data_IF_642382104356
#
_entry.id   IF_642382104356
#
_cell.length_a   1.000
_cell.length_b   1.000
_cell.length_c   1.000
_cell.angle_alpha   90.00
_cell.angle_beta   90.00
_cell.angle_gamma   90.00
#
_symmetry.space_group_name_H-M   'P 1'
#
loop_
_entity.id
_entity.type
_entity.pdbx_description
1 polymer ?
#
# COMPACT_ATOMS: atom_id res chain seq x y z
N UNK A 1 -47.82 -27.26 1.34
CA UNK A 1 -48.58 -26.97 1.17
C UNK A 1 -48.92 -25.66 0.32
N UNK A 2 -49.06 -24.87 -0.56
CA UNK A 2 -49.08 -23.78 -1.54
C UNK A 2 -50.64 -23.57 -1.17
N UNK A 3 -50.76 -21.76 -1.87
CA UNK A 3 -52.37 -21.09 -1.81
C UNK A 3 -52.10 -20.30 -2.45
N UNK A 4 -51.95 -20.37 -3.64
CA UNK A 4 -52.60 -19.75 -5.29
C UNK A 4 -53.24 -18.73 -5.44
N UNK A 5 -52.60 -17.79 -6.20
CA UNK A 5 -53.22 -16.92 -7.13
C UNK A 5 -54.55 -16.55 -7.09
N UNK A 6 -55.04 -15.21 -7.50
CA UNK A 6 -55.25 -15.05 -8.77
C UNK A 6 -54.65 -13.69 -9.80
N UNK A 7 -54.50 -13.90 -10.71
CA UNK A 7 -53.98 -13.04 -12.27
C UNK A 7 -55.03 -12.36 -13.02
N UNK A 8 -54.88 -10.72 -13.47
CA UNK A 8 -55.34 -10.70 -14.98
C UNK A 8 -55.48 -8.91 -15.02
N UNK A 9 -55.14 -8.48 -16.19
CA UNK A 9 -54.89 -8.27 -16.93
C UNK A 9 -54.86 -6.71 -17.78
N UNK A 10 -54.20 -6.94 -19.06
CA UNK A 10 -54.19 -6.37 -19.99
C UNK A 10 -54.29 -4.09 -19.72
N UNK A 11 -52.96 -3.73 -20.48
CA UNK A 11 -52.97 -3.21 -21.62
C UNK A 11 -53.76 -1.61 -22.42
N UNK A 12 -52.81 -0.84 -22.09
CA UNK A 12 -52.77 -0.14 -23.71
C UNK A 12 -51.87 1.35 -23.22
N UNK A 13 -51.26 1.65 -24.34
CA UNK A 13 -50.30 3.07 -25.04
C UNK A 13 -50.68 3.95 -24.60
N UNK A 14 -49.70 5.19 -24.95
CA UNK A 14 -49.56 6.19 -25.39
C UNK A 14 -48.50 7.27 -25.09
N UNK A 15 -47.28 6.98 -25.72
CA UNK A 15 -46.44 8.53 -26.49
C UNK A 15 -46.03 9.31 -25.71
N UNK A 16 -45.09 9.97 -25.57
CA UNK A 16 -44.15 11.07 -26.67
C UNK A 16 -43.15 11.10 -25.94
N UNK A 17 -41.98 11.91 -27.31
CA UNK A 17 -40.95 12.56 -26.95
C UNK A 17 -39.68 11.96 -27.26
N UNK A 18 -38.41 12.06 -27.92
CA UNK A 18 -37.50 12.74 -28.85
C UNK A 18 -37.11 12.09 -29.93
N UNK A 19 -37.47 12.70 -31.20
CA UNK A 19 -36.71 12.27 -32.21
C UNK A 19 -35.01 13.58 -32.37
N UNK A 20 -33.95 12.84 -32.20
CA UNK A 20 -32.80 13.40 -32.93
C UNK A 20 -31.55 12.10 -34.27
N UNK A 21 -32.34 13.21 -35.21
CA UNK A 21 -31.74 12.12 -36.48
C UNK A 21 -30.19 12.46 -36.27
N UNK A 22 -29.45 11.45 -36.44
CA UNK A 22 -27.72 12.21 -37.68
C UNK A 22 -27.90 10.19 -38.45
N UNK A 23 -27.12 10.93 -39.86
CA UNK A 23 -27.91 9.52 -41.12
C UNK A 23 -26.62 9.90 -41.41
N UNK A 24 -26.13 8.16 -41.67
CA UNK A 24 -25.22 7.94 -42.91
C UNK A 24 -25.15 7.61 -44.04
N UNK A 25 -25.63 7.93 -45.24
CA UNK A 25 -24.56 7.48 -46.36
C UNK A 25 -23.47 7.92 -47.53
N UNK A 26 -22.77 7.37 -47.42
CA UNK A 26 -22.17 6.61 -48.87
C UNK A 26 -21.49 8.05 -49.71
N UNK A 27 -19.81 7.37 -50.06
CA UNK A 27 -19.45 7.26 -51.83
C UNK A 27 -17.72 7.58 -51.25
N UNK A 28 -17.08 6.74 -52.03
CA UNK A 28 -17.37 5.88 -53.59
C UNK A 28 -15.90 5.54 -53.41
N UNK A 29 -15.54 4.47 -53.88
CA UNK A 29 -14.52 3.92 -55.12
C UNK A 29 -14.25 2.52 -55.25
N UNK A 30 -14.58 1.69 -56.60
CA UNK A 30 -14.14 0.79 -57.64
C UNK A 30 -12.34 -0.03 -57.56
N UNK A 31 -11.96 -0.42 -57.62
CA UNK A 31 -12.74 -2.09 -58.23
C UNK A 31 -11.64 -2.81 -58.77
N UNK A 32 -11.87 -4.21 -58.58
CA UNK A 32 -10.80 -4.84 -59.74
C UNK A 32 -11.00 -6.28 -59.75
N UNK A 33 -11.31 -6.86 -60.55
CA UNK A 33 -11.30 -8.03 -61.36
C UNK A 33 -12.33 -9.22 -60.31
N UNK A 34 -12.75 -10.50 -61.46
CA UNK A 34 -13.76 -11.56 -61.05
C UNK A 34 -12.03 -12.85 -61.65
N UNK A 35 -12.77 -14.15 -61.03
CA UNK A 35 -12.92 -15.12 -61.35
C UNK A 35 -13.32 -16.38 -60.40
N UNK A 36 -14.46 -17.02 -60.52
CA UNK A 36 -15.26 -18.41 -60.72
C UNK A 36 -14.59 -19.46 -60.07
N UNK A 37 -15.74 -19.75 -59.49
CA UNK A 37 -15.66 -21.60 -59.32
C UNK A 37 -15.20 -22.90 -58.03
N UNK A 38 -15.92 -22.43 -57.24
CA UNK A 38 -17.02 -23.85 -56.20
C UNK A 38 -15.81 -24.92 -55.79
N UNK A 39 -16.60 -25.68 -54.82
CA UNK A 39 -15.83 -26.26 -53.62
C UNK A 39 -15.77 -27.63 -53.62
N UNK A 40 -14.53 -27.64 -52.53
CA UNK A 40 -14.03 -28.69 -52.02
C UNK A 40 -14.82 -29.17 -50.46
N UNK A 41 -15.48 -30.03 -50.27
CA UNK A 41 -15.68 -30.60 -49.66
C UNK A 41 -15.89 -30.76 -47.84
N UNK A 42 -17.27 -30.56 -47.44
CA UNK A 42 -17.25 -30.62 -45.78
C UNK A 42 -17.12 -31.98 -45.50
N UNK A 43 -16.21 -32.44 -44.77
CA UNK A 43 -16.68 -33.57 -43.93
C UNK A 43 -16.52 -33.55 -42.45
N UNK A 44 -17.41 -33.20 -41.33
CA UNK A 44 -17.66 -33.41 -40.00
C UNK A 44 -18.35 -34.81 -39.48
N UNK A 45 -17.77 -34.58 -38.20
CA UNK A 45 -18.11 -36.42 -37.68
C UNK A 45 -17.58 -37.04 -37.02
N UNK A 46 -16.73 -37.54 -36.15
CA UNK A 46 -17.42 -37.16 -35.19
C UNK A 46 -15.93 -37.29 -33.50
N UNK A 47 -16.19 -36.42 -32.29
CA UNK A 47 -15.66 -37.41 -30.88
C UNK A 47 -14.55 -38.08 -31.06
N UNK A 48 -13.54 -38.00 -29.99
CA UNK A 48 -13.51 -38.20 -29.08
C UNK A 48 -12.42 -37.64 -27.72
N UNK A 49 -12.88 -37.30 -26.81
CA UNK A 49 -11.96 -37.64 -25.54
C UNK A 49 -11.09 -36.06 -25.10
N UNK A 50 -11.61 -35.17 -24.59
CA UNK A 50 -10.83 -34.19 -23.59
C UNK A 50 -9.90 -35.10 -22.15
N UNK A 51 -8.77 -35.27 -22.54
CA UNK A 51 -7.97 -35.82 -21.42
C UNK A 51 -7.50 -35.11 -20.47
N UNK A 52 -7.41 -34.56 -19.50
CA UNK A 52 -7.31 -33.80 -18.59
C UNK A 52 -5.87 -34.29 -17.83
N UNK A 53 -4.91 -33.56 -18.32
CA UNK A 53 -3.49 -33.15 -17.84
C UNK A 53 -3.51 -32.32 -16.87
N UNK A 54 -3.39 -32.68 -15.34
CA UNK A 54 -2.78 -31.99 -14.51
C UNK A 54 -1.48 -32.14 -14.57
N UNK A 55 -0.86 -31.14 -13.85
CA UNK A 55 0.79 -31.07 -14.03
C UNK A 55 1.27 -31.83 -12.50
N UNK A 56 2.39 -32.34 -12.43
CA UNK A 56 2.25 -32.60 -10.96
C UNK A 56 2.66 -31.53 -10.34
N UNK A 57 1.97 -31.78 -9.02
CA UNK A 57 2.73 -30.70 -7.86
C UNK A 57 3.67 -31.44 -7.61
N UNK A 58 5.62 -30.77 -7.85
CA UNK A 58 6.23 -31.06 -6.82
C UNK A 58 6.12 -30.50 -5.33
N UNK A 59 5.58 -31.37 -4.29
CA UNK A 59 6.17 -31.18 -2.85
C UNK A 59 7.06 -31.04 -2.85
N UNK A 60 7.86 -29.70 -2.90
CA UNK A 60 9.08 -29.42 -2.35
C UNK A 60 9.25 -29.11 -0.77
N UNK A 61 9.77 -29.56 0.36
CA UNK A 61 8.96 -29.39 1.78
C UNK A 61 9.70 -28.31 1.92
N UNK A 62 9.24 -27.69 2.82
CA UNK A 62 9.54 -26.65 3.56
C UNK A 62 11.13 -26.53 4.00
N UNK A 63 12.06 -25.33 3.78
CA UNK A 63 13.28 -25.32 4.09
C UNK A 63 13.15 -25.21 5.98
N UNK A 64 13.94 -26.40 6.72
CA UNK A 64 14.28 -26.21 8.06
C UNK A 64 15.20 -25.29 8.63
N UNK A 65 15.20 -24.19 8.96
CA UNK A 65 15.64 -23.13 9.51
C UNK A 65 16.71 -23.39 10.87
N UNK A 66 17.56 -23.50 11.33
CA UNK A 66 18.30 -23.75 12.72
C UNK A 66 17.84 -22.62 13.83
N UNK A 67 17.75 -23.22 15.11
CA UNK A 67 17.00 -22.51 16.25
C UNK A 67 18.18 -21.44 16.55
N UNK A 68 17.34 -20.05 16.36
CA UNK A 68 18.55 -18.82 17.10
C UNK A 68 18.40 -18.68 18.00
N UNK A 69 19.09 -18.98 18.93
CA UNK A 69 20.37 -19.05 20.13
C UNK A 69 20.33 -17.39 21.13
N UNK A 70 19.09 -17.40 22.07
CA UNK A 70 19.17 -16.50 22.29
C UNK A 70 20.37 -16.07 23.41
N UNK A 71 20.87 -14.77 23.17
CA UNK A 71 21.69 -14.03 24.34
C UNK A 71 21.28 -14.25 25.84
N UNK A 72 21.99 -14.73 26.88
CA UNK A 72 21.53 -14.31 27.95
C UNK A 72 22.23 -12.99 28.15
N UNK A 73 21.69 -12.37 29.12
CA UNK A 73 21.84 -10.97 30.16
C UNK A 73 22.57 -11.42 31.37
N UNK A 74 23.41 -10.68 31.46
CA UNK A 74 24.45 -10.69 33.00
C UNK A 74 23.59 -10.10 33.88
N UNK A 75 23.33 -10.18 34.81
CA UNK A 75 22.70 -9.88 36.09
C UNK A 75 23.54 -8.67 36.70
N UNK A 76 22.83 -7.15 36.90
CA UNK A 76 23.88 -6.40 37.48
C UNK A 76 23.90 -6.67 39.75
N UNK A 77 24.21 -6.96 40.57
CA UNK A 77 23.77 -6.78 41.56
C UNK A 77 24.21 -5.82 42.34
N UNK A 78 23.45 -5.23 42.93
CA UNK A 78 23.54 -3.71 43.95
C UNK A 78 24.07 -3.57 45.35
N UNK A 79 24.59 -3.13 45.54
CA UNK A 79 25.33 -2.74 46.66
C UNK A 79 24.77 -1.93 47.45
N UNK A 80 23.91 -1.21 48.90
CA UNK A 80 23.70 -0.30 49.45
C UNK A 80 24.96 0.34 50.20
N UNK A 81 24.45 2.09 50.10
CA UNK A 81 25.26 2.32 51.25
C UNK A 81 26.21 3.68 51.23
N UNK A 82 26.10 4.94 51.09
CA UNK A 82 26.53 5.87 52.33
C UNK A 82 25.90 7.64 52.56
N UNK A 83 25.72 7.88 53.60
CA UNK A 83 25.09 9.07 53.51
C UNK A 83 26.06 9.81 54.46
N UNK A 84 26.17 11.14 53.78
CA UNK A 84 26.61 12.83 54.19
C UNK A 84 25.59 13.62 53.67
N UNK A 85 24.66 14.47 54.36
CA UNK A 85 24.80 15.47 55.23
C UNK A 85 24.95 16.64 54.61
N UNK A 86 24.01 17.74 54.90
CA UNK A 86 24.03 19.27 55.07
C UNK A 86 24.36 20.32 54.00
N UNK A 87 23.29 21.17 53.58
CA UNK A 87 23.31 22.35 53.51
C UNK A 87 24.04 23.11 52.66
N UNK A 88 23.06 23.49 52.01
CA UNK A 88 23.37 25.14 51.56
C UNK A 88 22.14 26.13 50.78
N UNK A 89 21.90 27.52 50.97
CA UNK A 89 20.58 27.97 50.33
C UNK A 89 20.68 27.73 48.89
N UNK A 90 19.68 27.87 48.43
CA UNK A 90 19.59 28.74 47.05
C UNK A 90 18.27 29.69 47.12
N UNK A 91 18.84 30.86 46.89
CA UNK A 91 17.99 32.34 46.61
C UNK A 91 16.94 31.65 45.36
N UNK A 92 15.44 32.03 46.20
CA UNK A 92 14.23 32.16 44.94
C UNK A 92 15.07 33.43 44.26
N UNK A 93 14.75 33.07 43.04
CA UNK A 93 15.51 33.98 41.94
C UNK A 93 13.11 33.62 40.69
N UNK A 94 12.73 35.17 41.09
CA UNK A 94 11.60 34.63 40.53
C UNK A 94 11.95 35.18 38.69
N UNK A 95 12.35 34.06 38.15
CA UNK A 95 11.72 34.29 36.79
C UNK A 95 10.48 34.59 36.51
N UNK A 96 10.21 35.74 35.83
CA UNK A 96 8.57 36.07 35.32
C UNK A 96 8.16 35.10 33.92
N UNK A 97 7.42 34.35 34.49
CA UNK A 97 6.57 33.79 33.10
C UNK A 97 6.36 34.27 31.45
N UNK A 98 7.38 34.30 30.99
CA UNK A 98 7.38 34.68 29.56
C UNK A 98 5.99 33.99 29.33
N UNK A 99 5.03 34.60 28.72
CA UNK A 99 3.86 33.90 27.82
C UNK A 99 4.56 33.66 26.70
N UNK A 100 5.22 32.54 26.16
CA UNK A 100 5.51 31.87 25.07
C UNK A 100 4.45 31.12 24.62
N UNK A 101 3.32 31.69 24.19
CA UNK A 101 2.35 30.96 23.30
C UNK A 101 2.89 30.49 22.19
N UNK A 102 4.02 30.19 21.55
CA UNK A 102 4.38 29.24 21.12
C UNK A 102 3.49 28.04 20.50
N UNK A 103 2.14 28.70 19.74
CA UNK A 103 1.37 27.26 19.61
C UNK A 103 2.26 26.11 19.45
N UNK A 104 2.03 24.89 19.99
CA UNK A 104 2.53 24.18 19.31
C UNK A 104 2.02 23.16 18.80
N UNK A 105 2.42 22.99 17.20
CA UNK A 105 2.43 22.86 15.84
C UNK A 105 2.41 21.28 16.19
N UNK A 106 1.16 20.59 15.99
CA UNK A 106 1.41 18.91 15.57
C UNK A 106 1.97 18.81 14.72
N UNK A 107 3.05 17.31 14.71
CA UNK A 107 3.96 17.21 14.20
C UNK A 107 2.98 16.56 12.45
N UNK A 108 3.21 16.95 11.46
CA UNK A 108 2.98 16.21 9.91
C UNK A 108 2.86 15.00 10.09
N UNK A 109 2.08 14.01 9.84
CA UNK A 109 2.39 12.27 9.71
C UNK A 109 2.18 12.28 8.30
N UNK A 110 2.92 11.38 8.14
CA UNK A 110 3.25 10.64 6.54
C UNK A 110 3.12 9.00 6.70
N UNK A 111 2.27 8.38 6.45
CA UNK A 111 2.50 6.82 6.19
C UNK A 111 2.94 6.52 4.84
N UNK A 112 3.91 5.65 5.05
CA UNK A 112 4.51 4.73 3.61
C UNK A 112 3.84 3.63 3.33
N UNK A 113 3.06 3.04 2.15
CA UNK A 113 2.35 1.63 2.35
C UNK A 113 2.53 0.98 1.10
N UNK A 114 2.94 -0.40 1.32
CA UNK A 114 3.01 -0.87 0.20
C UNK A 114 2.63 -2.66 0.70
N UNK A 115 2.84 -3.33 -0.36
CA UNK A 115 1.66 -5.17 -0.04
C UNK A 115 2.39 -5.09 1.66
N UNK A 116 3.36 -6.01 1.51
CA UNK A 116 3.92 -6.57 2.71
C UNK A 116 4.95 -5.72 3.79
N UNK A 117 4.93 -4.57 3.08
CA UNK A 117 6.14 -3.94 4.53
C UNK A 117 6.82 -4.53 5.03
N UNK A 118 7.65 -5.00 3.58
CA UNK A 118 9.07 -5.73 3.75
C UNK A 118 10.10 -4.99 3.12
N UNK A 119 9.95 -4.36 1.50
CA UNK A 119 10.60 -3.78 0.85
C UNK A 119 10.27 -2.43 0.18
N UNK A 120 9.77 -2.05 -0.19
CA UNK A 120 9.55 -0.59 -0.89
C UNK A 120 8.86 0.34 0.43
N UNK A 121 7.72 0.04 1.25
CA UNK A 121 7.84 1.13 2.21
C UNK A 121 8.79 1.49 3.14
N UNK A 122 9.42 0.62 3.87
CA UNK A 122 10.21 0.71 4.57
C UNK A 122 11.35 1.55 4.00
N UNK A 123 11.63 0.92 2.98
CA UNK A 123 12.78 1.80 2.30
C UNK A 123 12.46 3.27 2.25
N UNK A 124 10.70 3.80 1.58
CA UNK A 124 10.57 4.77 1.47
C UNK A 124 10.60 5.63 2.88
N UNK A 125 10.08 4.89 3.87
CA UNK A 125 10.49 5.44 5.37
C UNK A 125 11.96 5.54 6.01
N UNK A 126 12.86 5.16 5.48
CA UNK A 126 13.92 5.43 5.92
C UNK A 126 15.18 6.37 4.75
N UNK A 127 14.59 6.58 3.50
CA UNK A 127 15.03 7.18 3.04
C UNK A 127 14.18 8.66 3.04
N UNK A 128 13.38 8.59 3.72
CA UNK A 128 12.62 9.89 4.05
C UNK A 128 13.06 10.49 5.49
N UNK A 129 13.06 9.96 6.48
CA UNK A 129 13.75 9.96 7.74
C UNK A 129 14.95 10.48 7.12
N UNK A 130 15.90 9.64 7.13
CA UNK A 130 17.53 10.74 6.48
C UNK A 130 17.26 11.70 6.17
N UNK A 131 15.88 12.19 4.66
CA UNK A 131 16.24 13.57 4.67
C UNK A 131 15.49 14.50 5.51
N UNK A 132 14.94 14.26 6.36
CA UNK A 132 13.91 15.27 7.39
C UNK A 132 14.95 15.55 8.41
N UNK A 133 15.88 14.18 9.08
CA UNK A 133 16.91 14.54 9.81
C UNK A 133 18.07 15.23 9.40
N UNK A 134 18.54 15.15 8.25
CA UNK A 134 19.47 16.19 7.52
C UNK A 134 19.12 17.21 7.48
N UNK A 135 18.02 17.76 7.71
CA UNK A 135 17.42 19.14 7.57
C UNK A 135 16.65 19.61 8.71
N UNK A 136 16.93 19.20 9.89
CA UNK A 136 16.82 19.04 11.14
C UNK A 136 15.20 19.63 11.32
N UNK A 137 14.41 18.80 10.72
CA UNK A 137 13.03 18.77 10.76
C UNK A 137 12.25 17.94 11.55
N UNK A 138 13.31 16.70 12.16
CA UNK A 138 12.42 15.80 13.33
C UNK A 138 11.52 16.08 13.90
N UNK A 139 11.12 17.09 14.66
CA UNK A 139 10.10 17.61 15.46
C UNK A 139 9.18 17.99 14.62
N UNK A 140 8.85 18.00 13.73
CA UNK A 140 8.06 18.74 12.22
C UNK A 140 7.35 17.30 12.08
N UNK A 141 7.78 16.22 12.14
CA UNK A 141 7.18 14.97 11.22
C UNK A 141 7.11 13.68 12.04
N UNK A 142 6.12 13.16 12.08
CA UNK A 142 5.72 11.80 12.60
C UNK A 142 5.96 10.76 11.00
N UNK A 143 6.69 9.62 11.05
CA UNK A 143 6.71 9.11 10.15
C UNK A 143 6.78 7.54 9.87
N UNK A 144 5.92 7.19 9.09
CA UNK A 144 5.99 5.38 9.68
C UNK A 144 6.13 4.83 8.10
N UNK A 145 6.00 3.35 8.34
CA UNK A 145 5.16 2.54 7.39
C UNK A 145 4.33 1.32 7.28
N UNK A 146 3.55 0.70 6.42
CA UNK A 146 2.68 -0.30 6.87
C UNK A 146 2.73 -0.85 5.39
N UNK A 147 1.99 -1.92 5.41
CA UNK A 147 1.86 -3.14 4.67
C UNK A 147 0.38 -3.30 4.55
N UNK A 148 -0.58 -3.80 3.05
CA UNK A 148 -2.01 -3.62 3.31
C UNK A 148 -2.32 -5.27 3.50
N UNK A 149 -1.35 -6.57 3.90
CA UNK A 149 -1.65 -7.34 4.41
C UNK A 149 -0.98 -7.55 5.44
N UNK A 150 -0.92 -8.46 6.18
CA UNK A 150 -0.62 -8.77 7.40
C UNK A 150 0.67 -10.08 7.85
N UNK A 151 0.61 -10.78 6.87
CA UNK A 151 1.55 -11.43 6.49
C UNK A 151 3.35 -11.56 6.82
N UNK A 152 4.02 -10.40 7.05
CA UNK A 152 4.71 -10.43 7.09
C UNK A 152 5.20 -9.45 8.68
N UNK A 153 3.92 -9.82 9.43
CA UNK A 153 3.66 -8.82 10.60
C UNK A 153 5.16 -8.83 11.79
N UNK A 154 5.48 -8.02 12.30
CA UNK A 154 6.84 -8.13 13.06
C UNK A 154 8.00 -8.39 12.39
N UNK A 155 7.88 -8.94 11.37
CA UNK A 155 9.41 -9.27 10.71
C UNK A 155 10.31 -7.81 10.44
N UNK A 156 11.50 -7.72 10.51
CA UNK A 156 12.42 -6.97 10.03
C UNK A 156 11.92 -6.45 7.99
N UNK A 157 12.08 -5.56 7.51
CA UNK A 157 12.61 -5.60 6.29
C UNK A 157 13.15 -6.28 5.30
N UNK A 158 13.42 -6.62 4.89
CA UNK A 158 13.54 -7.23 3.47
C UNK A 158 15.50 -7.58 3.63
N UNK A 159 15.89 -8.34 4.03
CA UNK A 159 17.94 -8.13 3.64
C UNK A 159 18.39 -7.27 2.76
N UNK A 160 17.80 -7.92 1.60
CA UNK A 160 18.20 -7.14 0.09
C UNK A 160 18.07 -5.73 0.09
N UNK A 161 16.85 -5.44 0.67
CA UNK A 161 16.78 -3.59 0.66
C UNK A 161 17.31 -3.25 1.77
N UNK A 162 17.67 -4.02 3.04
CA UNK A 162 18.56 -3.57 4.14
C UNK A 162 19.75 -2.88 3.30
N UNK A 163 20.23 -4.00 2.55
CA UNK A 163 21.61 -3.98 2.14
C UNK A 163 21.84 -2.91 0.95
N UNK A 164 20.58 -2.67 0.35
CA UNK A 164 20.67 -1.53 -0.73
C UNK A 164 20.53 0.20 -0.06
N UNK A 165 20.00 0.17 0.88
CA UNK A 165 19.60 1.02 1.70
C UNK A 165 20.93 1.48 1.92
N UNK A 166 21.56 0.39 3.05
CA UNK A 166 22.70 0.58 3.67
C UNK A 166 23.94 1.48 2.87
N UNK A 167 23.74 0.53 1.80
CA UNK A 167 25.17 1.39 0.74
C UNK A 167 24.73 2.87 0.47
N UNK A 168 23.91 3.28 0.39
CA UNK A 168 23.63 4.43 0.66
C UNK A 168 23.32 5.77 1.36
N UNK A 169 23.68 4.70 2.68
CA UNK A 169 24.10 5.42 4.21
C UNK A 169 22.76 5.31 4.44
N UNK A 170 21.71 4.86 4.16
CA UNK A 170 20.25 5.21 4.93
C UNK A 170 19.91 3.62 5.87
N UNK A 171 20.16 3.65 6.85
CA UNK A 171 19.21 2.69 7.78
C UNK A 171 17.93 2.54 7.89
N UNK A 172 17.14 1.35 7.78
CA UNK A 172 16.16 0.81 7.86
C UNK A 172 15.73 -0.43 9.04
N UNK A 173 15.22 0.46 9.82
CA UNK A 173 14.75 -0.19 11.30
C UNK A 173 13.26 -0.66 12.04
N UNK A 174 12.76 -0.51 10.49
CA UNK A 174 11.03 -0.63 10.55
C UNK A 174 10.78 -2.03 10.77
N UNK A 175 9.84 -2.44 11.37
CA UNK A 175 9.47 -3.51 11.31
C UNK A 175 7.98 -3.93 10.76
N UNK A 176 7.58 -4.97 9.87
CA UNK A 176 6.67 -4.39 9.30
C UNK A 176 5.21 -4.66 9.89
N UNK A 177 4.05 -4.03 9.78
CA UNK A 177 3.08 -3.63 10.69
C UNK A 177 1.80 -4.14 9.52
N UNK A 178 0.51 -4.20 9.30
CA UNK A 178 -0.68 -4.17 8.52
C UNK A 178 -0.86 -2.88 8.62
N UNK A 179 -1.36 -2.24 7.85
CA UNK A 179 -2.47 -0.91 7.71
C UNK A 179 -3.53 -0.76 8.88
N UNK A 180 -4.25 -0.04 9.46
CA UNK A 180 -4.87 -0.50 10.70
C UNK A 180 -5.95 1.05 10.51
N UNK A 181 -6.65 0.61 11.35
CA UNK A 181 -7.99 1.76 11.22
C UNK A 181 -7.51 3.32 11.66
N UNK A 182 -7.02 3.43 12.82
CA UNK A 182 -6.36 4.31 13.50
C UNK A 182 -5.34 5.15 12.70
N UNK A 183 -4.73 4.21 11.55
CA UNK A 183 -4.06 5.19 10.24
C UNK A 183 -4.59 6.36 9.44
N UNK A 184 -6.11 6.19 9.17
CA UNK A 184 -7.01 6.99 8.54
C UNK A 184 -7.07 8.19 9.78
N UNK A 185 -6.82 8.01 11.02
CA UNK A 185 -7.17 9.27 11.45
C UNK A 185 -5.75 9.92 11.78
N UNK A 186 -4.65 9.35 12.16
CA UNK A 186 -3.56 9.57 12.60
C UNK A 186 -2.87 10.63 11.75
N UNK A 187 -2.74 9.85 10.66
CA UNK A 187 -1.62 10.49 9.48
C UNK A 187 -2.19 11.47 8.70
N UNK A 188 -1.56 12.50 8.15
CA UNK A 188 -2.03 13.43 7.62
C UNK A 188 -2.01 13.30 6.00
N UNK A 189 -0.72 12.26 5.86
CA UNK A 189 -0.61 12.19 4.81
C UNK A 189 -0.40 9.99 4.27
N UNK A 190 -1.17 9.34 3.02
CA UNK A 190 -0.93 8.24 3.38
C UNK A 190 -0.38 7.86 1.72
N UNK A 191 0.74 7.25 1.88
CA UNK A 191 1.96 7.21 0.54
C UNK A 191 1.71 6.22 -0.60
N UNK A 192 0.73 5.03 -1.13
CA UNK A 192 0.55 4.06 -1.37
C UNK A 192 1.98 3.56 -2.81
N UNK A 193 2.31 2.38 -2.83
CA UNK A 193 3.58 2.62 -3.59
C UNK A 193 3.01 2.15 -5.47
N UNK A 194 2.15 1.53 -5.59
CA UNK A 194 1.58 0.87 -6.66
C UNK A 194 0.01 1.32 -6.70
N UNK A 195 -1.04 1.09 -7.88
CA UNK A 195 -2.36 1.68 -7.86
C UNK A 195 -2.93 0.32 -6.77
N UNK A 196 -2.03 -0.37 -6.62
CA UNK A 196 -3.02 -2.04 -6.16
C UNK A 196 -2.89 -1.74 -4.89
N UNK A 197 -2.13 -1.10 -4.08
CA UNK A 197 -1.96 -1.07 -3.00
C UNK A 197 -3.01 0.64 -2.48
N UNK A 198 -2.98 1.56 -3.25
CA UNK A 198 -4.25 2.23 -3.21
C UNK A 198 -5.44 1.97 -3.52
N UNK A 199 -5.55 0.79 -4.42
CA UNK A 199 -6.86 0.35 -4.12
C UNK A 199 -7.51 -0.12 -2.77
N UNK A 200 -6.14 -1.11 -2.23
CA UNK A 200 -6.66 -2.05 -1.48
C UNK A 200 -6.92 -0.72 0.00
N UNK A 201 -5.80 0.02 0.30
CA UNK A 201 -6.54 1.12 0.84
C UNK A 201 -7.42 1.92 1.12
N UNK A 202 -8.46 2.06 -0.30
CA UNK A 202 -9.77 2.73 -0.37
C UNK A 202 -10.49 1.77 0.24
N UNK A 203 -10.32 0.64 -0.21
CA UNK A 203 -10.97 -0.97 0.29
C UNK A 203 -11.48 -1.18 1.77
N UNK A 204 -10.45 -1.02 2.23
CA UNK A 204 -9.81 -1.22 3.64
C UNK A 204 -10.72 -0.17 4.57
N UNK A 205 -10.12 1.29 4.07
CA UNK A 205 -11.02 2.23 4.41
C UNK A 205 -12.80 2.38 4.20
N UNK A 206 -13.45 1.57 3.22
CA UNK A 206 -14.43 1.66 2.90
C UNK A 206 -15.37 0.43 3.98
N UNK A 207 -14.62 -0.54 4.23
CA UNK A 207 -15.16 -1.36 4.89
C UNK A 207 -15.08 -1.10 6.48
N UNK A 208 -14.17 -0.35 7.06
CA UNK A 208 -14.15 0.10 8.38
C UNK A 208 -14.82 1.59 8.80
N UNK A 209 -15.04 2.31 7.51
CA UNK A 209 -15.41 3.63 7.82
C UNK A 209 -16.93 3.45 9.03
N UNK A 210 -17.35 2.37 8.52
CA UNK A 210 -18.86 2.38 9.72
C UNK A 210 -18.30 1.12 11.00
N UNK A 211 -17.32 1.08 11.33
CA UNK A 211 -16.64 0.79 12.70
C UNK A 211 -16.33 1.57 13.85
N UNK A 212 -16.11 2.84 13.65
CA UNK A 212 -15.77 4.03 14.33
C UNK A 212 -15.39 5.08 13.54
N UNK A 213 -15.85 6.54 14.12
CA UNK A 213 -15.94 7.86 13.43
C UNK A 213 -14.71 7.98 13.11
N UNK A 214 -14.55 7.86 11.22
CA UNK A 214 -13.22 8.58 10.07
C UNK A 214 -13.86 9.85 9.87
N UNK A 215 -12.79 10.53 9.74
CA UNK A 215 -13.20 11.69 8.65
C UNK A 215 -13.42 11.62 7.72
N UNK A 216 -14.83 11.98 7.11
CA UNK A 216 -15.31 11.79 5.67
C UNK A 216 -14.23 11.35 4.88
N UNK A 217 -12.89 12.38 4.55
CA UNK A 217 -12.71 12.68 3.56
C UNK A 217 -11.06 12.29 4.17
N UNK A 218 -10.95 11.49 4.61
CA UNK A 218 -10.05 10.56 5.14
C UNK A 218 -9.38 9.73 4.01
N UNK A 219 -10.03 9.64 3.02
CA UNK A 219 -10.08 8.92 1.23
C UNK A 219 -8.99 9.72 0.81
N UNK A 220 -9.07 11.20 0.98
CA UNK A 220 -8.55 11.59 -0.03
C UNK A 220 -7.14 12.37 0.21
N UNK A 221 -6.45 12.21 1.12
CA UNK A 221 -4.92 11.90 1.68
C UNK A 221 -4.32 10.79 1.23
N UNK A 222 -5.03 9.37 0.82
CA UNK A 222 -4.45 8.89 -0.05
C UNK A 222 -4.07 8.95 -1.36
N UNK A 223 -3.02 8.95 -1.45
CA UNK A 223 -2.03 8.95 -2.89
C UNK A 223 -0.75 8.52 -3.30
N UNK A 224 -0.72 8.60 -4.51
CA UNK A 224 0.29 7.62 -5.05
C UNK A 224 1.68 8.05 -4.47
N UNK A 225 2.98 7.57 -4.43
CA UNK A 225 4.34 7.93 -4.19
C UNK A 225 4.60 8.59 -5.18
N UNK A 226 4.40 8.03 -6.10
CA UNK A 226 4.76 8.65 -7.70
C UNK A 226 4.58 10.09 -8.23
N UNK A 227 3.31 10.10 -7.27
CA UNK A 227 2.73 11.77 -7.92
C UNK A 227 3.21 13.12 -7.58
N UNK A 228 4.45 12.49 -6.87
CA UNK A 228 5.33 13.39 -6.35
C UNK A 228 6.86 13.51 -6.92
N UNK A 229 6.88 12.73 -7.95
CA UNK A 229 8.38 12.72 -8.63
C UNK A 229 8.11 13.63 -9.83
N UNK A 230 9.29 14.44 -9.73
CA UNK A 230 9.77 15.50 -10.83
C UNK A 230 10.80 14.94 -11.60
N UNK A 231 11.72 13.92 -11.21
CA UNK A 231 12.91 13.72 -12.11
C UNK A 231 12.08 12.43 -12.87
N UNK A 232 10.99 11.86 -12.82
CA UNK A 232 10.99 10.41 -13.26
C UNK A 232 9.63 10.45 -13.47
N UNK A 233 9.50 9.38 -14.26
CA UNK A 233 8.16 9.82 -15.37
C UNK A 233 7.43 8.29 -14.69
N UNK A 234 7.75 7.32 -14.24
CA UNK A 234 7.17 6.50 -13.42
C UNK A 234 6.40 6.78 -12.83
N UNK A 235 4.94 5.94 -12.75
CA UNK A 235 3.48 6.23 -11.86
C UNK A 235 3.47 5.42 -11.53
N UNK A 236 4.38 4.38 -10.92
CA UNK A 236 4.46 3.78 -9.86
C UNK A 236 5.95 3.15 -9.03
N UNK A 237 6.05 2.70 -7.92
CA UNK A 237 7.39 2.39 -7.70
C UNK A 237 7.08 0.83 -7.37
N UNK A 238 8.19 0.13 -8.29
CA UNK A 238 7.65 -1.43 -9.18
C UNK A 238 8.28 -2.22 -7.49
N UNK A 239 8.03 -3.45 -7.57
CA UNK A 239 8.02 -4.12 -6.64
C UNK A 239 9.32 -5.04 -6.58
N UNK A 240 10.18 -4.93 -6.26
CA UNK A 240 11.42 -5.40 -6.37
C UNK A 240 11.59 -7.26 -5.92
N UNK A 241 10.43 -7.64 -5.27
CA UNK A 241 10.91 -8.70 -4.31
C UNK A 241 10.92 -10.08 -5.51
N UNK A 242 10.29 -9.93 -6.17
CA UNK A 242 10.63 -10.95 -7.65
C UNK A 242 11.81 -10.73 -8.59
N UNK A 243 12.45 -9.48 -8.50
CA UNK A 243 13.64 -9.23 -9.26
C UNK A 243 14.96 -9.62 -8.92
N UNK A 244 15.86 -9.15 -9.67
CA UNK A 244 17.07 -9.23 -8.82
C UNK A 244 17.65 -7.91 -8.41
N UNK A 245 18.72 -8.20 -7.68
CA UNK A 245 19.53 -7.37 -6.84
C UNK A 245 19.29 -5.61 -7.25
N UNK A 246 19.48 -5.29 -8.71
CA UNK A 246 19.06 -4.25 -9.21
C UNK A 246 17.58 -3.67 -9.38
N UNK A 247 16.61 -4.36 -8.86
CA UNK A 247 15.28 -3.74 -8.57
C UNK A 247 15.13 -3.19 -7.01
N UNK A 248 16.06 -3.60 -6.11
CA UNK A 248 16.16 -3.43 -4.80
C UNK A 248 16.96 -1.80 -5.32
N UNK A 249 17.92 -1.29 -5.64
CA UNK A 249 18.35 -0.09 -6.34
C UNK A 249 17.33 0.79 -6.70
N UNK A 250 16.88 0.33 -8.01
CA UNK A 250 16.51 1.69 -8.55
C UNK A 250 14.54 1.81 -7.40
N UNK A 251 14.05 1.23 -6.67
CA UNK A 251 13.59 1.85 -5.42
C UNK A 251 13.63 2.79 -4.76
N UNK A 252 15.32 2.92 -4.49
CA UNK A 252 15.67 4.20 -3.53
C UNK A 252 16.20 5.21 -4.39
N UNK A 253 16.04 4.89 -5.69
CA UNK A 253 16.66 6.52 -6.64
C UNK A 253 15.52 7.61 -6.72
#
# INVERSE_FOLDING_TARGET
MPSIYPCRNKSTATQLHSQKHFSITKSKMKALHAAAATPINLQFCHSTNYHSLKPPFLLLPPPQFPPLQTPTSPSISLKPGTRFSSGSAIKASMAAPTPSTAAETKPFAVLFVCLGNICRSPAAEGVFRDLVNKRGLDSKFKIDSAGTIDYHEGNLADPRMRAASKRRGIEITSLSRPIRLPDFRDFDLILAMDNQNRADIIEAFNRWKFREPLPEDAHKKVKLMCSYCKKHDETEVPDPYYGGPQGFEKVIL
#
